data_IF_086533785534
#
_entry.id   IF_086533785534
#
_cell.length_a   1.000
_cell.length_b   1.000
_cell.length_c   1.000
_cell.angle_alpha   90.00
_cell.angle_beta   90.00
_cell.angle_gamma   90.00
#
_symmetry.space_group_name_H-M   'P 1'
#
loop_
_entity.id
_entity.type
_entity.pdbx_description
1 polymer ?
#
# COMPACT_ATOMS: atom_id res chain seq x y z
N UNK A 1 -47.35 -15.36 25.65
CA UNK A 1 -46.37 -13.80 24.98
C UNK A 1 -45.19 -14.40 24.55
N UNK A 2 -44.69 -15.41 23.91
CA UNK A 2 -43.11 -15.71 24.02
C UNK A 2 -43.05 -16.37 22.63
N UNK A 3 -44.09 -16.58 21.27
CA UNK A 3 -43.70 -16.82 20.15
C UNK A 3 -43.69 -15.69 18.95
N UNK A 4 -44.58 -14.50 19.33
CA UNK A 4 -44.18 -13.23 18.64
C UNK A 4 -42.56 -12.80 18.32
N UNK A 5 -41.95 -12.48 19.78
CA UNK A 5 -40.38 -12.30 19.80
C UNK A 5 -39.60 -12.86 18.98
N UNK A 6 -39.62 -14.24 18.86
CA UNK A 6 -38.72 -14.77 18.48
C UNK A 6 -38.68 -14.67 16.77
N UNK A 7 -40.29 -15.00 15.85
CA UNK A 7 -40.00 -14.51 14.68
C UNK A 7 -40.04 -12.58 14.43
N UNK A 8 -39.92 -12.08 15.53
CA UNK A 8 -39.20 -10.44 14.67
C UNK A 8 -37.70 -10.38 15.04
N UNK A 9 -36.86 -11.20 15.82
CA UNK A 9 -35.70 -11.22 15.70
C UNK A 9 -34.97 -12.10 14.57
N UNK A 10 -35.61 -13.02 14.24
CA UNK A 10 -35.84 -14.24 12.72
C UNK A 10 -35.89 -13.01 11.38
N UNK A 11 -36.76 -12.09 11.74
CA UNK A 11 -37.37 -11.26 10.61
C UNK A 11 -35.89 -10.02 10.28
N UNK A 12 -35.23 -9.56 11.68
CA UNK A 12 -34.07 -8.64 11.55
C UNK A 12 -32.58 -9.40 11.48
N UNK A 13 -32.60 -10.95 11.75
CA UNK A 13 -31.03 -11.58 11.14
C UNK A 13 -31.42 -11.40 9.04
N UNK A 14 -32.45 -12.12 9.04
CA UNK A 14 -32.49 -12.43 7.36
C UNK A 14 -32.36 -10.94 6.79
N UNK A 15 -32.65 -9.73 7.14
CA UNK A 15 -32.53 -8.69 6.24
C UNK A 15 -31.20 -7.83 6.51
N UNK A 16 -30.97 -8.11 7.38
CA UNK A 16 -29.01 -7.39 7.71
C UNK A 16 -27.99 -8.47 6.79
N UNK A 17 -28.61 -10.04 6.89
CA UNK A 17 -27.88 -11.04 5.90
C UNK A 17 -27.90 -10.64 4.23
N UNK A 18 -29.67 -10.06 3.60
CA UNK A 18 -29.68 -9.67 2.74
C UNK A 18 -28.97 -8.21 1.98
N UNK A 19 -28.34 -7.54 2.61
CA UNK A 19 -27.85 -6.19 2.96
C UNK A 19 -26.40 -6.47 2.35
N UNK A 20 -25.62 -7.65 2.98
CA UNK A 20 -24.58 -7.65 2.45
C UNK A 20 -23.96 -8.46 1.48
N UNK A 21 -24.96 -8.98 0.42
CA UNK A 21 -24.86 -9.88 -0.69
C UNK A 21 -25.30 -9.21 -2.21
N UNK A 22 -25.64 -8.32 -1.44
CA UNK A 22 -25.81 -6.88 -2.80
C UNK A 22 -24.69 -5.88 -2.79
N UNK A 23 -23.49 -5.73 -2.02
CA UNK A 23 -22.12 -5.11 -2.78
C UNK A 23 -21.50 -5.87 -3.96
N UNK A 24 -22.25 -6.02 -5.09
CA UNK A 24 -21.84 -6.54 -5.84
C UNK A 24 -20.69 -5.75 -6.84
N UNK A 25 -19.74 -6.84 -7.20
CA UNK A 25 -18.40 -5.98 -7.97
C UNK A 25 -19.16 -4.92 -8.57
N UNK A 26 -18.79 -3.50 -7.82
CA UNK A 26 -18.88 -2.35 -8.53
C UNK A 26 -17.31 -2.48 -9.09
N UNK A 27 -17.44 -2.85 -10.45
CA UNK A 27 -16.15 -2.49 -11.46
C UNK A 27 -16.38 -1.16 -11.00
N UNK A 28 -15.26 -0.44 -10.78
CA UNK A 28 -15.01 0.97 -11.05
C UNK A 28 -13.90 1.17 -12.48
N UNK A 29 -15.13 0.92 -13.73
CA UNK A 29 -14.59 1.34 -15.05
C UNK A 29 -14.36 3.08 -14.66
N UNK A 30 -13.07 3.01 -14.10
CA UNK A 30 -13.19 4.42 -14.28
C UNK A 30 -12.36 4.89 -15.86
N UNK A 31 -13.48 5.34 -16.30
CA UNK A 31 -13.13 5.99 -17.66
C UNK A 31 -11.96 6.69 -17.26
N UNK A 32 -10.99 6.66 -18.70
CA UNK A 32 -10.21 7.18 -19.03
C UNK A 32 -10.02 8.64 -18.84
N UNK A 33 -9.26 8.96 -17.80
CA UNK A 33 -9.14 10.46 -17.36
C UNK A 33 -9.18 11.21 -18.69
N UNK A 34 -9.58 12.43 -18.50
CA UNK A 34 -9.06 13.50 -19.84
C UNK A 34 -7.91 14.27 -19.16
N UNK A 35 -6.78 13.93 -19.99
CA UNK A 35 -5.13 14.36 -19.84
C UNK A 35 -5.11 15.89 -19.60
N UNK A 36 -6.38 16.54 -20.25
CA UNK A 36 -6.31 18.11 -20.07
C UNK A 36 -6.54 18.29 -18.20
N UNK A 37 -7.80 17.78 -18.24
CA UNK A 37 -8.18 17.54 -16.70
C UNK A 37 -7.49 17.34 -15.22
N UNK A 38 -6.48 15.63 -15.62
CA UNK A 38 -5.28 15.96 -14.94
C UNK A 38 -4.18 17.06 -14.98
N UNK A 39 -3.65 17.07 -15.90
CA UNK A 39 -2.90 18.62 -16.05
C UNK A 39 -3.42 19.47 -14.98
N UNK A 40 -4.58 19.89 -15.35
CA UNK A 40 -5.05 21.03 -14.29
C UNK A 40 -5.63 21.12 -12.62
N UNK A 41 -5.00 19.67 -12.10
CA UNK A 41 -5.22 19.44 -11.07
C UNK A 41 -3.97 19.08 -10.33
N UNK A 42 -2.77 18.72 -11.23
CA UNK A 42 -1.73 18.92 -10.64
C UNK A 42 -0.86 20.24 -10.92
N UNK A 43 -1.22 20.60 -11.43
CA UNK A 43 -0.94 22.36 -11.57
C UNK A 43 -1.57 23.21 -10.88
N UNK A 44 -2.87 23.17 -10.31
CA UNK A 44 -3.10 23.68 -9.08
C UNK A 44 -2.78 23.42 -7.97
N UNK A 45 -2.31 21.90 -7.67
CA UNK A 45 -1.96 21.55 -6.45
C UNK A 45 -0.79 22.02 -6.33
N UNK A 46 0.61 21.72 -7.27
CA UNK A 46 1.90 22.22 -7.66
C UNK A 46 1.75 24.30 -7.18
N UNK A 47 0.89 24.77 -7.60
CA UNK A 47 0.92 26.09 -7.49
C UNK A 47 0.57 26.84 -5.88
N UNK A 48 -0.25 25.80 -5.29
CA UNK A 48 -0.31 26.39 -4.14
C UNK A 48 0.86 25.54 -2.80
N UNK A 49 1.83 24.63 -3.34
CA UNK A 49 2.72 24.30 -2.64
C UNK A 49 4.20 25.16 -2.80
N UNK A 50 4.87 25.28 -1.57
CA UNK A 50 6.37 25.72 -1.34
C UNK A 50 7.25 25.06 -2.47
N UNK A 51 8.18 25.46 -2.28
CA UNK A 51 9.67 24.81 -2.95
C UNK A 51 10.21 23.82 -2.04
N UNK A 52 9.88 23.74 -1.17
CA UNK A 52 10.53 22.80 0.47
C UNK A 52 9.21 21.43 0.32
N UNK A 53 8.08 21.63 0.06
CA UNK A 53 6.66 20.77 -0.39
C UNK A 53 7.19 20.02 -1.50
N UNK A 54 7.34 20.56 -2.68
CA UNK A 54 7.65 20.31 -4.09
C UNK A 54 9.23 19.10 -4.02
N UNK A 55 10.36 19.60 -3.33
CA UNK A 55 11.24 19.43 -2.96
C UNK A 55 10.71 17.62 -2.40
N UNK A 56 10.41 17.88 -1.35
CA UNK A 56 9.88 17.09 -0.50
C UNK A 56 8.85 15.83 -1.22
N UNK A 57 8.05 16.02 -1.72
CA UNK A 57 7.37 15.39 -2.53
C UNK A 57 8.19 13.98 -4.11
N UNK A 58 9.17 14.93 -4.08
CA UNK A 58 10.56 14.18 -4.66
C UNK A 58 11.25 13.10 -3.87
N UNK A 59 11.10 12.87 -2.51
CA UNK A 59 11.63 12.14 -1.61
C UNK A 59 11.04 11.14 -1.28
N UNK A 60 11.51 9.74 -0.94
CA UNK A 60 10.91 8.97 -0.42
C UNK A 60 11.87 7.94 0.39
N UNK A 61 11.70 8.13 1.70
CA UNK A 61 12.89 7.77 2.94
C UNK A 61 12.30 6.80 2.91
N UNK A 62 13.44 5.29 3.71
CA UNK A 62 12.87 4.21 4.28
C UNK A 62 12.75 4.52 5.72
N UNK A 63 11.73 4.20 6.82
CA UNK A 63 12.17 3.94 8.39
C UNK A 63 11.96 2.42 8.67
N UNK A 64 13.51 1.55 8.21
CA UNK A 64 13.21 0.07 8.38
C UNK A 64 14.02 0.20 9.64
N UNK A 65 14.15 0.72 10.34
CA UNK A 65 14.67 0.54 11.50
C UNK A 65 14.39 1.83 12.36
N UNK A 66 13.52 1.81 13.70
CA UNK A 66 13.70 2.87 14.87
C UNK A 66 14.21 2.59 15.78
N UNK A 67 14.58 4.04 16.62
CA UNK A 67 14.64 4.21 18.25
C UNK A 67 13.95 5.19 18.82
N UNK A 68 13.54 4.90 19.53
CA UNK A 68 12.63 5.94 20.11
C UNK A 68 13.99 6.58 21.63
N UNK A 69 13.51 7.19 22.72
CA UNK A 69 14.05 7.52 23.60
C UNK A 69 13.86 6.41 24.13
N UNK A 70 12.46 5.84 24.57
CA UNK A 70 12.52 4.32 25.58
C UNK A 70 13.23 3.34 25.44
N UNK A 71 13.60 3.35 24.09
CA UNK A 71 14.37 1.72 23.41
C UNK A 71 15.60 1.75 24.12
N UNK A 72 16.08 0.86 24.03
CA UNK A 72 17.74 -0.22 24.70
C UNK A 72 18.29 -0.29 23.42
N UNK A 73 17.69 0.32 22.45
CA UNK A 73 18.58 0.65 20.94
C UNK A 73 17.48 0.17 19.56
N UNK A 74 18.20 -0.01 18.35
CA UNK A 74 16.98 -0.08 17.00
C UNK A 74 16.30 -1.04 17.01
N UNK A 75 15.34 -1.06 17.03
CA UNK A 75 14.23 -2.09 16.41
C UNK A 75 13.71 -2.12 15.40
N UNK A 76 12.90 -2.93 14.77
CA UNK A 76 12.46 -2.79 13.41
C UNK A 76 11.29 -1.81 13.27
N UNK A 77 10.83 -1.55 12.73
CA UNK A 77 9.82 -0.32 12.72
C UNK A 77 8.64 -1.25 11.18
N UNK A 78 7.64 -1.56 12.48
CA UNK A 78 6.36 -2.11 12.07
C UNK A 78 4.93 -1.64 12.69
N UNK A 79 5.58 -0.75 13.73
CA UNK A 79 4.28 0.05 14.14
C UNK A 79 4.66 1.35 13.87
N UNK A 80 3.54 2.30 13.58
CA UNK A 80 3.73 3.62 13.61
C UNK A 80 4.01 3.89 14.73
N UNK A 81 4.52 5.24 15.07
CA UNK A 81 4.80 5.84 16.09
C UNK A 81 4.97 7.37 16.17
N UNK A 82 4.80 8.11 17.52
CA UNK A 82 4.29 9.44 16.94
C UNK A 82 5.85 10.51 16.62
N UNK A 83 6.61 9.73 16.69
CA UNK A 83 7.88 10.34 15.99
C UNK A 83 8.09 10.67 14.61
N UNK A 84 7.92 8.98 13.87
CA UNK A 84 7.91 9.43 12.24
C UNK A 84 6.37 9.70 11.74
N UNK A 85 5.23 9.74 12.79
CA UNK A 85 4.03 10.71 12.11
C UNK A 85 4.44 11.83 12.42
N UNK A 86 5.11 12.05 13.23
CA UNK A 86 5.64 14.03 13.15
C UNK A 86 6.61 13.81 12.06
N UNK A 87 7.29 13.21 11.83
CA UNK A 87 8.46 13.23 10.59
C UNK A 87 7.23 13.64 9.39
N UNK A 88 6.62 12.50 9.13
CA UNK A 88 5.77 12.84 7.82
C UNK A 88 4.98 13.64 7.55
N UNK A 89 4.49 14.42 8.69
CA UNK A 89 3.60 15.58 8.50
C UNK A 89 4.16 16.78 8.45
N UNK A 90 5.25 16.47 8.99
CA UNK A 90 6.18 18.04 9.10
C UNK A 90 7.57 18.17 7.58
N UNK A 91 7.57 17.30 6.99
CA UNK A 91 8.50 16.97 5.89
C UNK A 91 7.37 17.05 4.30
N UNK A 92 6.47 15.97 4.63
CA UNK A 92 5.36 16.23 3.46
C UNK A 92 5.65 15.34 2.15
N UNK A 93 6.59 14.19 2.55
CA UNK A 93 6.70 13.41 1.86
C UNK A 93 6.32 12.56 0.83
N UNK A 94 6.77 12.46 -0.64
CA UNK A 94 5.74 12.42 -1.82
C UNK A 94 5.85 10.01 -1.43
N UNK A 95 6.63 9.58 -0.92
CA UNK A 95 6.30 8.16 -0.73
C UNK A 95 7.36 7.56 0.75
N UNK A 96 6.91 6.54 0.80
CA UNK A 96 7.63 5.70 1.77
C UNK A 96 8.15 4.46 0.99
N UNK A 97 9.50 3.62 0.82
CA UNK A 97 9.75 2.80 0.70
C UNK A 97 9.75 1.35 1.90
N UNK A 98 9.30 0.14 2.19
CA UNK A 98 9.00 -0.60 3.40
C UNK A 98 9.93 -2.05 2.33
N UNK A 99 10.44 -2.48 3.39
CA UNK A 99 11.11 -3.53 3.30
C UNK A 99 10.82 -4.63 4.32
N UNK A 100 11.73 -5.78 4.10
CA UNK A 100 11.39 -6.98 5.10
C UNK A 100 11.68 -6.55 7.07
N UNK A 101 11.86 -5.68 7.02
CA UNK A 101 11.96 -5.31 8.25
C UNK A 101 10.60 -4.62 8.50
N UNK A 102 9.83 -4.33 7.97
CA UNK A 102 8.81 -3.35 8.05
C UNK A 102 7.53 -4.33 7.80
N UNK A 103 7.07 -5.52 7.33
CA UNK A 103 6.72 -6.30 6.59
C UNK A 103 6.21 -7.63 7.17
N UNK A 104 5.74 -7.91 8.44
CA UNK A 104 6.06 -9.30 9.03
C UNK A 104 4.64 -10.05 9.03
N UNK A 105 3.70 -9.75 9.51
CA UNK A 105 2.33 -9.95 9.38
C UNK A 105 1.27 -9.23 8.69
N UNK A 106 0.30 -9.90 7.70
CA UNK A 106 -0.88 -9.29 7.14
C UNK A 106 -1.03 -8.34 7.66
N UNK A 107 -1.48 -8.79 8.83
CA UNK A 107 -2.59 -7.56 9.54
C UNK A 107 -1.63 -6.31 10.39
N UNK A 108 -0.60 -6.81 10.40
CA UNK A 108 0.50 -5.61 11.11
C UNK A 108 0.56 -5.10 9.90
N UNK A 109 1.38 -5.67 9.17
CA UNK A 109 1.31 -4.37 7.44
C UNK A 109 0.45 -3.64 7.09
N UNK A 110 -0.94 -4.18 7.19
CA UNK A 110 -2.14 -3.27 6.49
C UNK A 110 -2.28 -2.06 7.86
N UNK A 111 -2.02 -2.38 9.18
CA UNK A 111 -2.06 -1.29 9.88
C UNK A 111 -0.88 0.01 9.52
N UNK A 112 0.24 -0.77 9.38
CA UNK A 112 1.11 0.07 9.24
C UNK A 112 1.19 1.17 8.29
N UNK A 113 0.36 0.27 7.05
CA UNK A 113 0.96 1.18 5.88
C UNK A 113 -0.79 2.01 5.81
N UNK A 114 -1.91 1.82 6.74
CA UNK A 114 -2.81 2.89 7.23
C UNK A 114 -2.56 4.01 7.77
N UNK A 115 -1.77 3.70 8.85
CA UNK A 115 -1.06 4.97 10.17
C UNK A 115 -0.34 5.39 9.04
N UNK A 116 0.83 5.01 8.41
CA UNK A 116 1.41 5.80 7.34
C UNK A 116 0.73 7.52 6.48
N UNK A 117 0.12 6.14 5.69
CA UNK A 117 -1.58 7.24 4.99
C UNK A 117 -2.17 8.03 5.91
N UNK A 118 -2.72 7.44 6.87
CA UNK A 118 -3.08 8.73 7.85
C UNK A 118 -2.76 10.04 8.43
N UNK A 119 -1.01 9.73 8.60
CA UNK A 119 -0.04 10.35 8.90
C UNK A 119 0.07 11.58 7.89
N UNK A 120 0.03 11.22 6.86
CA UNK A 120 0.24 11.82 5.27
C UNK A 120 -0.93 13.29 4.80
N UNK A 121 -1.78 12.28 5.35
CA UNK A 121 -3.27 12.93 5.24
C UNK A 121 -4.07 13.78 5.70
N UNK A 122 -3.36 13.73 6.87
CA UNK A 122 -4.11 14.48 8.40
C UNK A 122 -3.79 15.74 8.70
N UNK A 123 -2.56 16.47 8.03
CA UNK A 123 -1.89 17.51 8.05
C UNK A 123 -2.76 18.61 8.06
N UNK A 124 -2.78 19.94 8.74
CA UNK A 124 -3.74 21.33 8.57
C UNK A 124 -2.94 22.07 7.27
N UNK A 125 -1.43 21.53 7.76
CA UNK A 125 -0.58 22.76 6.71
C UNK A 125 0.09 22.17 5.14
N UNK A 126 0.03 20.36 5.58
CA UNK A 126 0.73 19.77 4.58
C UNK A 126 -0.40 19.84 3.22
N UNK A 127 0.32 19.41 2.09
CA UNK A 127 -0.03 19.21 1.10
C UNK A 127 -1.27 18.57 1.00
N UNK A 128 -1.46 17.15 1.73
CA UNK A 128 -2.54 16.01 2.15
C UNK A 128 -2.31 14.74 0.84
N UNK A 129 -1.39 15.13 0.42
CA UNK A 129 -0.98 13.85 -0.95
C UNK A 129 -0.94 12.89 -0.22
N UNK A 130 -1.55 11.40 -0.47
CA UNK A 130 -1.08 10.62 -0.17
C UNK A 130 0.23 9.86 -0.19
N UNK A 131 0.69 8.99 0.33
CA UNK A 131 2.07 8.31 0.07
C UNK A 131 2.24 7.40 -1.40
N UNK A 132 3.02 7.28 -1.69
CA UNK A 132 3.38 5.93 -3.02
C UNK A 132 3.98 5.56 -1.47
N UNK A 133 3.70 4.10 -1.27
CA UNK A 133 3.88 3.68 -0.67
C UNK A 133 4.57 2.20 -1.13
N UNK A 134 5.62 2.22 -1.06
CA UNK A 134 6.27 1.06 -2.06
C UNK A 134 7.35 0.12 -1.32
N UNK A 135 7.53 -1.01 -2.35
CA UNK A 135 8.06 -2.30 -1.85
C UNK A 135 9.21 -2.79 -3.49
N UNK A 136 9.79 -3.87 -2.48
CA UNK A 136 10.96 -4.43 -4.19
C UNK A 136 10.13 -6.05 -3.56
N UNK A 137 8.87 -6.08 -4.28
CA UNK A 137 8.57 -7.37 -3.82
C UNK A 137 8.87 -8.56 -5.68
N UNK A 138 9.48 -9.01 -5.82
CA UNK A 138 9.93 -9.12 -7.15
C UNK A 138 9.83 -11.19 -7.33
N UNK A 139 9.51 -11.99 -6.20
CA UNK A 139 9.62 -13.20 -5.92
C UNK A 139 11.11 -13.67 -5.97
N UNK A 140 11.46 -15.11 -6.03
CA UNK A 140 13.11 -15.77 -5.61
C UNK A 140 13.21 -15.26 -4.17
N UNK A 141 14.46 -14.50 -4.63
CA UNK A 141 15.77 -14.03 -3.47
C UNK A 141 15.08 -12.75 -2.95
N UNK A 142 14.62 -11.89 -3.81
CA UNK A 142 13.75 -10.66 -3.15
C UNK A 142 12.79 -10.42 -3.24
N UNK A 143 11.97 -11.26 -1.88
CA UNK A 143 10.70 -11.55 -1.20
C UNK A 143 10.46 -11.00 0.12
N UNK A 144 9.67 -9.74 0.03
CA UNK A 144 9.45 -9.10 1.10
C UNK A 144 8.58 -9.26 1.76
N UNK A 145 7.58 -9.70 1.40
CA UNK A 145 5.94 -10.21 2.20
C UNK A 145 6.11 -11.72 3.07
N UNK A 146 6.89 -11.58 4.15
CA UNK A 146 6.68 -12.69 4.69
C UNK A 146 6.12 -14.12 4.87
N UNK A 147 4.50 -13.08 4.87
CA UNK A 147 3.00 -13.91 5.09
C UNK A 147 2.59 -13.80 3.46
N UNK A 148 3.08 -13.55 2.44
CA UNK A 148 2.43 -13.35 1.09
C UNK A 148 2.91 -15.01 0.18
N UNK A 149 2.39 -15.10 -0.61
CA UNK A 149 2.76 -16.16 -1.67
C UNK A 149 4.36 -15.84 -1.75
N UNK A 150 4.89 -17.28 -1.88
CA UNK A 150 6.41 -17.83 -2.37
C UNK A 150 6.45 -17.81 -3.59
N UNK A 151 6.06 -16.76 -4.43
CA UNK A 151 6.43 -16.81 -5.88
C UNK A 151 8.16 -17.02 -6.61
N UNK A 152 8.27 -17.53 -7.61
CA UNK A 152 9.57 -17.36 -8.36
C UNK A 152 10.27 -16.10 -8.66
N UNK A 153 11.56 -16.49 -9.05
CA UNK A 153 11.93 -14.45 -9.40
C UNK A 153 11.95 -15.09 -10.76
N UNK A 154 12.16 -14.15 -11.50
CA UNK A 154 11.80 -13.75 -13.09
C UNK A 154 12.58 -14.58 -13.61
N UNK A 155 13.84 -14.93 -13.66
CA UNK A 155 15.08 -15.94 -14.62
C UNK A 155 14.38 -17.08 -14.63
N UNK A 156 13.38 -17.79 -13.06
CA UNK A 156 12.84 -19.26 -13.21
C UNK A 156 11.53 -18.97 -14.19
N UNK A 157 10.95 -17.81 -14.13
CA UNK A 157 9.59 -17.69 -14.79
C UNK A 157 10.21 -17.49 -16.23
N UNK A 158 11.10 -16.89 -16.87
CA UNK A 158 11.56 -16.91 -18.20
C UNK A 158 12.10 -18.28 -18.84
N UNK A 159 12.40 -18.69 -17.30
CA UNK A 159 13.00 -20.50 -17.75
C UNK A 159 11.80 -21.29 -18.52
N UNK A 160 10.49 -21.11 -18.10
CA UNK A 160 9.47 -21.71 -17.83
C UNK A 160 8.63 -21.25 -19.65
N UNK A 161 9.32 -20.49 -20.68
CA UNK A 161 8.82 -19.48 -21.79
C UNK A 161 7.34 -19.28 -21.80
N UNK A 162 6.50 -19.63 -20.46
CA UNK A 162 5.19 -19.02 -20.42
C UNK A 162 5.26 -17.41 -19.70
N UNK A 163 4.08 -16.72 -21.03
CA UNK A 163 3.84 -15.53 -20.43
C UNK A 163 2.60 -15.61 -19.52
N UNK A 164 2.29 -16.92 -19.73
CA UNK A 164 0.62 -16.99 -18.65
C UNK A 164 1.42 -16.95 -17.24
N UNK A 165 2.60 -17.78 -17.08
CA UNK A 165 2.68 -18.01 -15.82
C UNK A 165 3.28 -16.50 -15.34
N UNK A 166 3.83 -16.25 -16.02
CA UNK A 166 4.65 -14.37 -15.71
C UNK A 166 3.39 -13.43 -15.39
N UNK A 167 1.96 -13.74 -15.99
CA UNK A 167 1.24 -13.20 -15.83
C UNK A 167 0.34 -13.17 -14.48
N UNK A 168 -0.17 -14.36 -14.24
CA UNK A 168 -0.28 -15.26 -13.03
C UNK A 168 0.65 -14.89 -11.71
N UNK A 169 1.65 -14.54 -12.16
CA UNK A 169 2.66 -14.04 -10.60
C UNK A 169 2.58 -12.55 -10.76
N UNK A 170 2.76 -12.25 -11.21
CA UNK A 170 2.19 -10.31 -11.66
C UNK A 170 0.80 -9.65 -11.09
N UNK A 171 0.01 -11.15 -11.54
CA UNK A 171 -1.51 -11.13 -10.70
C UNK A 171 -1.83 -11.18 -8.72
N UNK A 172 -1.28 -12.71 -8.78
CA UNK A 172 -0.55 -12.73 -7.15
C UNK A 172 0.16 -11.58 -6.37
N UNK A 173 0.91 -10.78 -6.95
CA UNK A 173 1.57 -9.91 -6.11
C UNK A 173 0.65 -8.97 -6.22
N UNK A 174 0.49 -8.46 -7.54
CA UNK A 174 -0.35 -6.95 -7.75
C UNK A 174 -1.44 -7.20 -6.54
N UNK A 175 -2.44 -8.35 -6.23
CA UNK A 175 -3.26 -8.27 -5.45
C UNK A 175 -3.08 -8.33 -4.17
N UNK A 176 -1.96 -8.82 -3.51
CA UNK A 176 -1.64 -9.27 -2.44
C UNK A 176 -0.69 -7.62 -1.80
N UNK A 177 -0.16 -7.02 -2.78
CA UNK A 177 0.24 -6.01 -2.62
C UNK A 177 -0.75 -4.58 -2.40
N UNK A 178 -1.97 -4.63 -3.21
CA UNK A 178 -3.17 -3.58 -2.98
C UNK A 178 -3.64 -4.18 -2.01
N UNK A 179 -4.25 -5.11 -1.56
CA UNK A 179 -4.89 -5.52 -0.20
C UNK A 179 -3.97 -5.47 1.33
N UNK A 180 -2.74 -5.08 1.07
CA UNK A 180 -1.96 -3.80 2.38
C UNK A 180 -1.73 -2.95 1.99
N UNK A 181 -2.50 -1.80 0.93
CA UNK A 181 -2.35 -0.51 1.36
C UNK A 181 -1.21 -0.24 -0.13
N UNK A 182 -0.30 -0.94 -0.18
CA UNK A 182 1.21 -0.63 -1.13
C UNK A 182 1.05 -0.63 -2.68
N UNK A 183 0.70 0.35 -3.23
CA UNK A 183 0.50 1.00 -4.22
C UNK A 183 0.77 1.19 -5.75
N UNK A 184 3.11 1.03 -5.24
CA UNK A 184 3.68 0.56 -6.10
C UNK A 184 5.08 -0.28 -5.85
N UNK A 185 5.32 -1.29 -6.73
CA UNK A 185 5.81 -2.02 -6.60
C UNK A 185 7.29 -2.25 -7.21
N UNK A 186 8.56 -1.89 -6.92
CA UNK A 186 9.88 -1.87 -7.76
C UNK A 186 10.28 -3.45 -8.50
N UNK A 187 9.34 -3.81 -9.37
CA UNK A 187 9.08 -4.96 -9.88
C UNK A 187 8.50 -4.74 -11.17
N UNK A 188 8.90 -5.93 -12.45
CA UNK A 188 10.13 -6.64 -12.35
C UNK A 188 11.50 -5.94 -12.30
N UNK A 189 12.62 -6.88 -12.03
CA UNK A 189 14.00 -6.18 -12.78
C UNK A 189 13.76 -6.82 -14.38
N UNK A 190 13.89 -5.18 -14.75
CA UNK A 190 14.19 -4.92 -15.94
C UNK A 190 16.00 -5.27 -16.75
N UNK A 191 16.46 -5.86 -15.89
CA UNK A 191 17.99 -5.73 -16.14
C UNK A 191 17.95 -7.21 -17.15
N UNK A 192 18.97 -7.15 -17.86
CA UNK A 192 19.29 -8.63 -18.72
C UNK A 192 20.71 -8.95 -18.39
N UNK A 193 20.75 -10.38 -18.05
CA UNK A 193 22.03 -10.99 -17.68
C UNK A 193 22.80 -11.00 -18.79
N UNK A 194 24.25 -10.15 -18.84
CA UNK A 194 24.95 -9.63 -20.62
C UNK A 194 26.51 -10.41 -19.28
N UNK A 195 26.39 -11.28 -18.64
CA UNK A 195 27.38 -12.15 -17.83
C UNK A 195 27.29 -13.57 -18.75
N UNK A 196 28.27 -14.17 -19.45
CA UNK A 196 28.42 -15.39 -20.08
C UNK A 196 28.48 -16.81 -18.76
#
# INVERSE_FOLDING_TARGET
MKKNTLKRFMASAMTAVMCVSSLGTLAVNAAPADPAAETSVVDNLMSKMTLRQKIAQMMMPDFRKWQTESDSGQKNFQVMNDEVAQIIKDYDFGGVILFAENVAQTDQTLKLTTDLQEAATSGTDGSNIPLLLTIDQEGGIVYRLGSGTALPGNMALGATRSTDAATQSGEVIGRELSALGINVDFAPVADVNSNP
#
